data_IF_947199893931
#
_entry.id   IF_947199893931
#
_cell.length_a   1.000
_cell.length_b   1.000
_cell.length_c   1.000
_cell.angle_alpha   90.00
_cell.angle_beta   90.00
_cell.angle_gamma   90.00
#
_symmetry.space_group_name_H-M   'P 1'
#
loop_
_entity.id
_entity.type
_entity.pdbx_description
1 polymer ?
#
# COMPACT_ATOMS: atom_id res chain seq x y z
N UNK A 1 0.91 -47.76 2.76
CA UNK A 1 -0.05 -46.87 2.75
C UNK A 1 0.27 -45.85 3.26
N UNK A 2 1.19 -44.90 2.26
CA UNK A 2 1.46 -43.46 2.89
C UNK A 2 1.52 -42.42 1.43
N UNK A 3 0.23 -42.08 1.07
CA UNK A 3 0.42 -41.40 -0.15
C UNK A 3 -0.76 -40.42 -0.72
N UNK A 4 -1.74 -40.64 0.61
CA UNK A 4 -2.80 -39.32 0.99
C UNK A 4 -2.77 -38.44 1.50
N UNK A 5 -1.40 -37.56 1.98
CA UNK A 5 -1.71 -36.48 2.50
C UNK A 5 -0.85 -35.40 1.66
N UNK A 6 -0.09 -35.76 0.82
CA UNK A 6 1.01 -34.86 0.02
C UNK A 6 0.11 -34.54 -1.19
N UNK A 7 -1.22 -34.83 -1.55
CA UNK A 7 -2.21 -34.70 -2.57
C UNK A 7 -2.85 -33.45 -1.94
N UNK A 8 -3.04 -33.37 -0.81
CA UNK A 8 -4.14 -32.23 -0.43
C UNK A 8 -3.28 -31.20 0.14
N UNK A 9 -2.62 -30.87 0.61
CA UNK A 9 -1.23 -29.53 0.80
C UNK A 9 -1.51 -28.88 -0.77
N UNK A 10 -0.51 -29.62 -1.49
CA UNK A 10 -0.94 -28.66 -2.96
C UNK A 10 -1.55 -28.23 -3.68
N UNK A 11 -2.75 -29.04 -3.52
CA UNK A 11 -4.02 -28.36 -4.27
C UNK A 11 -4.72 -26.76 -2.99
N UNK A 12 -4.51 -26.99 -1.93
CA UNK A 12 -4.41 -25.96 -1.23
C UNK A 12 -3.48 -24.62 -1.31
N UNK A 13 -1.95 -25.12 -1.51
CA UNK A 13 -1.08 -24.17 -2.25
C UNK A 13 -1.39 -23.78 -3.48
N UNK A 14 -1.74 -24.14 -4.42
CA UNK A 14 -2.40 -23.83 -6.00
C UNK A 14 -3.58 -22.91 -5.83
N UNK A 15 -5.11 -23.29 -4.79
CA UNK A 15 -5.75 -22.07 -4.44
C UNK A 15 -5.16 -21.05 -4.15
N UNK A 16 -4.65 -20.83 -3.05
CA UNK A 16 -4.15 -20.02 -2.44
C UNK A 16 -3.05 -19.09 -3.38
N UNK A 17 -2.55 -19.33 -4.50
CA UNK A 17 -1.55 -18.75 -5.78
C UNK A 17 -2.27 -18.46 -6.66
N UNK A 18 -3.40 -19.09 -6.74
CA UNK A 18 -4.42 -18.41 -7.87
C UNK A 18 -5.56 -17.22 -7.31
N UNK A 19 -5.56 -17.34 -6.50
CA UNK A 19 -6.66 -16.32 -5.10
C UNK A 19 -5.33 -15.11 -5.21
N UNK A 20 -4.42 -15.37 -5.02
CA UNK A 20 -3.33 -13.92 -4.91
C UNK A 20 -2.84 -13.49 -6.03
N UNK A 21 -3.10 -14.15 -7.10
CA UNK A 21 -2.93 -13.67 -8.74
C UNK A 21 -3.77 -13.33 -9.24
N UNK A 22 -5.70 -13.23 -9.11
CA UNK A 22 -6.71 -12.89 -9.39
C UNK A 22 -6.77 -11.40 -8.58
N UNK A 23 -6.48 -11.35 -7.58
CA UNK A 23 -6.08 -10.45 -6.47
C UNK A 23 -5.42 -9.31 -7.27
N UNK A 24 -4.13 -9.51 -7.49
CA UNK A 24 -3.29 -8.59 -8.26
C UNK A 24 -3.45 -8.06 -9.70
N UNK A 25 -4.43 -9.54 -10.17
CA UNK A 25 -4.68 -8.56 -11.89
C UNK A 25 -6.18 -7.63 -11.33
N UNK A 26 -6.89 -7.99 -10.39
CA UNK A 26 -8.08 -7.22 -10.41
C UNK A 26 -7.68 -5.41 -10.13
N UNK A 27 -6.53 -5.64 -8.57
CA UNK A 27 -5.75 -4.55 -8.81
C UNK A 27 -5.37 -3.63 -9.94
N UNK A 28 -4.57 -3.77 -10.40
CA UNK A 28 -3.91 -3.68 -11.40
C UNK A 28 -5.16 -3.22 -12.65
N UNK A 29 -6.05 -3.42 -12.75
CA UNK A 29 -7.80 -3.36 -13.63
C UNK A 29 -8.16 -1.81 -13.11
N UNK A 30 -8.22 -1.88 -11.87
CA UNK A 30 -8.57 -0.83 -10.93
C UNK A 30 -7.81 0.30 -11.00
N UNK A 31 -6.22 0.29 -11.02
CA UNK A 31 -5.76 1.28 -10.99
C UNK A 31 -5.42 1.92 -12.31
N UNK A 32 -5.66 1.14 -13.08
CA UNK A 32 -5.29 1.50 -14.51
C UNK A 32 -7.07 1.64 -15.20
N UNK A 33 -8.20 1.86 -14.35
CA UNK A 33 -9.18 2.73 -14.70
C UNK A 33 -9.17 3.98 -14.70
N UNK A 34 -8.52 4.51 -13.34
CA UNK A 34 -8.63 5.68 -12.67
C UNK A 34 -7.16 6.49 -13.59
N UNK A 35 -5.96 6.22 -14.43
CA UNK A 35 -4.98 7.01 -14.86
C UNK A 35 -5.27 8.01 -15.95
N UNK A 36 -6.34 7.67 -16.37
CA UNK A 36 -7.12 9.15 -17.71
C UNK A 36 -7.41 10.17 -16.88
N UNK A 37 -8.17 9.89 -15.15
CA UNK A 37 -8.19 11.14 -14.23
C UNK A 37 -7.25 11.72 -13.94
N UNK A 38 -6.38 10.87 -13.31
CA UNK A 38 -4.91 11.39 -12.69
C UNK A 38 -4.51 12.24 -13.80
N UNK A 39 -3.99 11.95 -14.64
CA UNK A 39 -3.59 12.46 -15.86
C UNK A 39 -3.89 13.68 -16.29
N UNK A 40 -5.47 13.49 -16.74
CA UNK A 40 -6.00 14.89 -17.42
C UNK A 40 -5.90 15.86 -16.21
N UNK A 41 -5.67 15.76 -14.85
CA UNK A 41 -5.57 16.75 -13.87
C UNK A 41 -4.11 17.27 -14.07
N UNK A 42 -3.13 17.02 -14.05
CA UNK A 42 -2.15 17.11 -14.84
C UNK A 42 -1.74 17.71 -15.56
N UNK A 43 -2.27 17.10 -16.81
CA UNK A 43 -2.37 17.62 -18.09
C UNK A 43 -3.20 19.32 -18.61
N UNK A 44 -4.16 19.56 -17.08
CA UNK A 44 -5.17 20.48 -17.38
C UNK A 44 -3.91 21.78 -16.73
N UNK A 45 -3.46 21.41 -15.24
CA UNK A 45 -2.63 22.90 -14.57
C UNK A 45 -1.25 22.63 -15.76
N UNK A 46 -0.70 21.77 -16.41
CA UNK A 46 0.02 21.90 -17.07
C UNK A 46 -0.14 22.83 -18.41
N UNK A 47 -1.64 22.84 -18.78
CA UNK A 47 -1.91 23.41 -20.18
C UNK A 47 -1.97 22.10 -21.45
N UNK A 48 -2.78 21.71 -21.94
CA UNK A 48 -3.04 20.43 -22.72
C UNK A 48 -1.70 20.66 -24.22
N UNK A 49 -1.82 22.35 -24.51
CA UNK A 49 -1.25 22.56 -25.59
C UNK A 49 0.67 22.46 -25.26
N UNK A 50 1.07 22.86 -23.96
CA UNK A 50 2.75 22.55 -23.43
C UNK A 50 2.43 21.27 -23.62
N UNK A 51 1.79 20.50 -22.90
CA UNK A 51 2.35 18.80 -23.13
C UNK A 51 2.54 18.62 -24.02
N UNK A 52 1.67 18.85 -25.35
CA UNK A 52 1.73 18.56 -26.75
C UNK A 52 2.80 18.50 -27.11
N UNK A 53 3.18 20.14 -26.92
CA UNK A 53 4.88 20.55 -27.49
C UNK A 53 5.79 19.66 -26.96
N UNK A 54 5.53 19.61 -25.71
CA UNK A 54 6.84 19.20 -24.53
C UNK A 54 7.09 17.99 -24.97
N UNK A 55 6.03 16.77 -25.27
CA UNK A 55 6.39 14.97 -25.51
C UNK A 55 6.20 15.20 -27.37
N UNK A 56 5.97 16.15 -27.78
CA UNK A 56 5.70 16.14 -29.64
C UNK A 56 4.89 14.83 -29.98
N UNK A 57 3.80 15.68 -29.54
CA UNK A 57 2.29 14.44 -30.06
C UNK A 57 1.48 15.71 -30.28
N UNK A 58 0.17 15.16 -31.04
CA UNK A 58 -0.97 16.29 -31.30
C UNK A 58 -1.71 16.56 -30.01
N UNK A 59 -2.38 17.79 -29.98
CA UNK A 59 -2.98 17.99 -28.81
C UNK A 59 -4.52 17.30 -29.20
N UNK A 60 -4.79 16.46 -29.96
CA UNK A 60 -5.55 15.57 -30.10
C UNK A 60 -5.35 13.83 -29.09
N UNK A 61 -4.20 13.88 -29.31
CA UNK A 61 -3.87 12.41 -28.51
C UNK A 61 -4.05 12.94 -27.39
N UNK A 62 -3.34 14.19 -26.98
CA UNK A 62 -3.42 14.57 -25.56
C UNK A 62 -4.91 14.44 -24.80
N UNK A 63 -5.50 15.12 -25.61
CA UNK A 63 -6.75 15.04 -24.83
C UNK A 63 -7.65 13.48 -25.00
N UNK A 64 -7.61 12.29 -25.55
CA UNK A 64 -7.42 11.36 -25.82
C UNK A 64 -7.11 10.30 -24.91
N UNK A 65 -5.51 10.62 -24.19
CA UNK A 65 -5.25 10.12 -22.92
C UNK A 65 -6.00 10.72 -21.84
N UNK A 66 -6.81 11.78 -22.07
CA UNK A 66 -7.58 12.34 -20.97
C UNK A 66 -9.10 11.28 -20.30
N UNK A 67 -8.89 10.90 -21.50
CA UNK A 67 -10.63 10.21 -21.79
C UNK A 67 -10.46 8.67 -21.25
N UNK A 68 -11.80 7.92 -20.59
CA UNK A 68 -11.74 6.95 -20.15
C UNK A 68 -10.77 5.38 -21.20
N UNK A 69 -9.99 5.16 -21.27
CA UNK A 69 -9.50 4.07 -22.51
C UNK A 69 -10.62 2.77 -22.93
N UNK A 70 -10.33 2.09 -23.57
CA UNK A 70 -11.07 1.27 -24.04
C UNK A 70 -10.67 -0.12 -23.97
N UNK A 71 -11.54 -0.95 -22.59
CA UNK A 71 -11.11 -1.73 -22.49
C UNK A 71 -12.17 -3.14 -22.07
N UNK A 72 -12.04 -3.88 -21.59
CA UNK A 72 -12.90 -5.28 -22.25
C UNK A 72 -14.45 -4.87 -21.17
N UNK A 73 -14.23 -4.05 -20.00
CA UNK A 73 -15.28 -3.42 -19.59
C UNK A 73 -15.89 -2.11 -19.95
N UNK A 74 -15.18 -1.43 -21.05
CA UNK A 74 -15.93 -0.36 -21.71
C UNK A 74 -15.53 -0.47 -23.11
N UNK A 75 -16.29 -1.43 -24.05
CA UNK A 75 -15.52 -1.33 -25.58
C UNK A 75 -16.06 -0.30 -26.30
N UNK A 76 -16.73 0.95 -25.62
CA UNK A 76 -17.20 1.96 -26.67
C UNK A 76 -17.07 3.10 -26.34
N UNK A 77 -15.80 3.31 -25.14
CA UNK A 77 -14.68 4.28 -25.05
C UNK A 77 -13.91 4.55 -26.18
N UNK A 78 -13.65 6.08 -26.26
CA UNK A 78 -12.84 6.84 -27.34
C UNK A 78 -11.59 7.41 -26.79
N UNK A 79 -10.83 6.91 -25.45
CA UNK A 79 -9.78 7.26 -25.08
C UNK A 79 -8.71 6.24 -25.48
N UNK A 80 -7.91 6.99 -25.86
CA UNK A 80 -6.27 6.12 -26.20
C UNK A 80 -5.28 5.46 -24.52
N UNK A 81 -4.83 4.33 -24.78
CA UNK A 81 -4.08 4.35 -23.60
C UNK A 81 -2.99 5.27 -23.56
N UNK A 82 -2.63 5.71 -22.45
CA UNK A 82 -2.04 7.13 -21.90
C UNK A 82 -0.43 6.85 -21.47
N UNK A 83 0.50 7.18 -21.51
CA UNK A 83 2.36 7.31 -20.58
C UNK A 83 1.69 6.97 -19.19
N UNK A 84 0.68 6.87 -18.69
CA UNK A 84 0.63 6.61 -17.08
C UNK A 84 0.29 4.75 -17.10
N UNK A 85 -0.83 4.49 -18.36
CA UNK A 85 -0.92 3.45 -18.84
C UNK A 85 0.00 2.37 -18.68
N UNK A 86 0.93 2.78 -19.48
CA UNK A 86 2.29 2.22 -20.20
C UNK A 86 3.28 1.48 -18.99
N UNK A 87 3.38 3.15 -17.89
CA UNK A 87 4.20 2.79 -16.78
C UNK A 87 4.36 2.15 -15.67
N UNK A 88 2.70 1.55 -15.55
CA UNK A 88 2.01 1.00 -14.44
C UNK A 88 2.26 0.12 -15.16
N UNK A 89 2.25 -0.71 -16.18
CA UNK A 89 2.04 -1.99 -16.93
C UNK A 89 3.83 -2.33 -17.16
N UNK A 90 4.70 -1.40 -17.16
CA UNK A 90 5.84 -2.20 -17.34
C UNK A 90 6.12 -1.93 -15.86
N UNK A 91 6.02 -1.30 -14.81
CA UNK A 91 5.81 -1.84 -13.88
C UNK A 91 5.86 -3.11 -13.08
N UNK A 92 4.05 -3.46 -13.51
CA UNK A 92 3.59 -4.54 -13.05
C UNK A 92 4.25 -5.76 -13.72
N UNK A 93 4.96 -5.59 -14.79
CA UNK A 93 5.68 -6.21 -15.44
C UNK A 93 7.19 -6.74 -14.29
N UNK A 94 7.89 -6.00 -14.45
CA UNK A 94 9.09 -5.92 -14.49
C UNK A 94 9.55 -5.82 -12.47
N UNK A 95 8.16 -6.07 -11.89
CA UNK A 95 8.37 -5.60 -10.41
C UNK A 95 10.19 -4.63 -9.60
N UNK A 96 10.16 -3.38 -11.22
CA UNK A 96 11.45 -2.78 -11.13
C UNK A 96 10.96 -1.14 -10.03
N UNK A 97 10.96 -1.72 -8.17
CA UNK A 97 11.07 -0.70 -7.39
C UNK A 97 12.06 0.77 -7.55
N UNK A 98 13.09 0.54 -8.74
CA UNK A 98 14.34 1.68 -8.77
C UNK A 98 13.17 2.63 -9.78
N UNK A 99 12.34 2.17 -10.53
CA UNK A 99 11.63 2.93 -11.47
C UNK A 99 10.63 4.06 -10.29
N UNK A 100 9.85 3.70 -9.80
CA UNK A 100 9.03 3.98 -8.71
C UNK A 100 10.18 5.00 -8.23
N UNK A 101 11.35 4.57 -7.04
CA UNK A 101 11.95 5.38 -6.60
C UNK A 101 12.53 6.84 -7.52
N UNK A 102 12.75 6.32 -9.04
CA UNK A 102 13.14 7.57 -9.92
C UNK A 102 12.24 8.87 -10.09
N UNK A 103 10.80 8.25 -9.91
CA UNK A 103 9.68 9.02 -10.34
C UNK A 103 9.64 10.09 -9.07
N UNK A 104 10.15 9.11 -8.00
CA UNK A 104 9.69 9.78 -6.74
C UNK A 104 10.82 10.98 -6.44
N UNK A 105 12.03 10.76 -6.76
CA UNK A 105 13.10 11.77 -6.99
C UNK A 105 12.66 12.84 -7.82
N UNK A 106 11.92 12.76 -8.35
CA UNK A 106 11.53 14.10 -9.62
C UNK A 106 10.81 15.09 -8.81
N UNK A 107 10.14 14.31 -7.45
CA UNK A 107 8.93 15.14 -6.76
C UNK A 107 10.00 15.80 -5.66
N UNK A 108 11.28 15.36 -5.59
CA UNK A 108 11.90 15.22 -4.18
C UNK A 108 11.54 14.42 -3.06
N UNK A 109 10.93 13.67 -3.12
CA UNK A 109 10.60 12.37 -2.50
C UNK A 109 10.73 11.48 -2.51
N UNK A 110 10.82 10.08 -1.66
CA UNK A 110 11.35 8.67 -1.46
C UNK A 110 9.87 7.68 -1.52
N UNK A 111 9.99 6.63 -2.09
CA UNK A 111 9.09 5.57 -1.97
C UNK A 111 9.47 4.84 -0.74
N UNK A 112 8.45 4.77 0.16
CA UNK A 112 8.29 3.53 1.03
C UNK A 112 7.04 2.61 1.03
N UNK A 113 7.25 1.47 0.86
CA UNK A 113 6.72 0.84 0.37
C UNK A 113 5.66 0.49 1.77
N UNK A 114 4.90 0.47 1.77
CA UNK A 114 3.74 -0.15 2.92
C UNK A 114 4.05 -1.38 3.94
N UNK A 115 4.56 -1.65 4.31
CA UNK A 115 4.50 -2.78 5.25
C UNK A 115 3.90 -3.76 5.37
N UNK A 116 3.73 -5.06 4.99
CA UNK A 116 3.07 -6.18 5.08
C UNK A 116 1.88 -6.02 5.94
N UNK A 117 0.91 -6.14 5.84
CA UNK A 117 -0.12 -6.00 7.03
C UNK A 117 -0.17 -7.57 7.49
N UNK A 118 0.42 -7.55 8.60
CA UNK A 118 0.32 -8.82 10.33
C UNK A 118 -1.15 -8.75 10.04
N UNK A 119 -2.18 -9.75 9.97
CA UNK A 119 -3.47 -10.50 9.66
C UNK A 119 -3.75 -9.70 11.14
N UNK A 120 -5.35 -9.69 11.20
CA UNK A 120 -5.93 -9.14 12.35
C UNK A 120 -5.88 -9.75 13.84
N UNK A 121 -4.56 -9.99 14.03
CA UNK A 121 -4.17 -10.38 15.49
C UNK A 121 -3.81 -9.33 16.23
N UNK A 122 -5.43 -9.38 17.20
CA UNK A 122 -5.21 -8.47 18.20
C UNK A 122 -5.14 -7.27 18.63
N UNK A 123 -4.58 -6.50 17.51
CA UNK A 123 -3.53 -5.42 17.78
C UNK A 123 -4.65 -4.42 18.62
N UNK A 124 -4.47 -3.96 19.82
CA UNK A 124 -5.82 -2.87 20.21
C UNK A 124 -4.99 -1.75 19.71
N UNK A 125 -6.02 -0.45 19.53
CA UNK A 125 -6.06 0.68 18.83
C UNK A 125 -5.00 1.43 19.95
N UNK A 126 -5.50 1.17 20.93
CA UNK A 126 -4.43 2.01 22.10
C UNK A 126 -3.25 1.77 22.17
N UNK A 127 -2.62 -0.15 22.04
CA UNK A 127 -1.19 -0.27 21.80
C UNK A 127 -1.12 0.70 20.69
N UNK A 128 -1.28 0.18 19.28
CA UNK A 128 -0.38 0.91 18.10
C UNK A 128 -0.61 2.21 18.21
N UNK A 129 -0.88 2.79 18.87
CA UNK A 129 -1.26 4.28 19.10
C UNK A 129 -0.13 4.55 20.06
N UNK A 130 -0.26 3.99 21.32
CA UNK A 130 1.10 4.34 22.45
C UNK A 130 2.60 3.97 21.66
N UNK A 131 2.47 2.57 20.79
CA UNK A 131 3.59 2.08 19.95
C UNK A 131 4.23 3.18 18.79
N UNK A 132 3.55 3.62 18.33
CA UNK A 132 3.70 5.04 17.28
C UNK A 132 3.98 5.96 18.14
N UNK A 133 3.62 6.36 19.27
CA UNK A 133 4.17 7.36 20.07
C UNK A 133 5.91 7.11 20.40
N UNK A 134 5.77 5.85 20.80
CA UNK A 134 6.91 5.76 21.85
C UNK A 134 8.32 5.70 20.31
N UNK A 135 7.79 5.23 19.18
CA UNK A 135 8.76 5.49 17.97
C UNK A 135 8.83 6.76 17.59
N UNK A 136 8.00 7.10 17.60
CA UNK A 136 8.19 8.93 17.58
C UNK A 136 9.61 9.17 18.70
N UNK A 137 9.05 8.96 19.69
CA UNK A 137 9.99 9.49 21.14
C UNK A 137 11.17 8.71 20.88
N UNK A 138 11.54 7.86 20.43
CA UNK A 138 12.92 6.88 20.10
C UNK A 138 13.60 7.68 19.19
N UNK A 139 12.80 8.29 17.80
CA UNK A 139 13.32 8.73 17.06
C UNK A 139 14.05 10.63 17.09
N UNK A 140 13.59 11.17 17.85
CA UNK A 140 13.94 12.01 18.59
C UNK A 140 14.98 12.10 19.19
N UNK A 141 15.40 10.98 20.55
CA UNK A 141 16.09 10.80 21.48
C UNK A 141 17.25 10.15 20.34
N UNK A 142 17.26 9.68 19.36
CA UNK A 142 18.29 9.83 18.79
C UNK A 142 19.08 10.49 17.86
N UNK A 143 17.96 11.94 17.57
CA UNK A 143 18.78 12.44 17.08
C UNK A 143 19.13 13.56 17.76
N UNK A 144 18.47 13.89 19.29
CA UNK A 144 19.29 14.76 20.22
C UNK A 144 20.40 14.02 20.71
N UNK A 145 20.70 12.66 20.76
CA UNK A 145 21.83 11.85 21.37
C UNK A 145 23.12 12.41 19.91
N UNK A 146 22.47 11.89 18.92
CA UNK A 146 23.59 12.35 17.34
C UNK A 146 23.87 13.89 17.67
N UNK A 147 23.55 14.58 17.69
CA UNK A 147 24.12 15.67 17.83
C UNK A 147 24.50 16.37 19.15
N UNK A 148 24.43 15.60 20.37
CA UNK A 148 24.97 16.10 21.83
C UNK A 148 26.33 14.81 21.69
N UNK A 149 26.47 13.86 21.31
CA UNK A 149 27.87 13.53 21.46
C UNK A 149 29.12 14.09 20.74
N UNK A 150 28.91 14.32 19.42
CA UNK A 150 29.67 15.12 18.75
C UNK A 150 29.85 16.71 18.31
N UNK A 151 28.27 17.33 18.56
CA UNK A 151 27.92 18.70 17.96
C UNK A 151 27.59 18.65 16.41
N UNK A 152 27.17 17.33 15.84
CA UNK A 152 27.01 17.59 14.64
C UNK A 152 25.85 16.22 14.46
N UNK A 153 25.94 15.83 13.13
CA UNK A 153 25.17 14.38 12.73
C UNK A 153 25.91 14.16 11.55
N UNK A 154 26.62 13.43 11.49
CA UNK A 154 26.97 12.53 10.17
C UNK A 154 26.31 11.81 9.70
N UNK A 155 26.96 11.44 8.58
CA UNK A 155 26.84 10.41 7.34
C UNK A 155 25.97 9.24 7.89
N UNK A 156 27.07 8.58 9.05
CA UNK A 156 26.23 7.49 9.48
C UNK A 156 25.06 7.51 10.25
N UNK A 157 24.83 8.81 11.08
CA UNK A 157 24.24 9.30 11.86
C UNK A 157 22.22 9.66 11.32
N UNK A 158 22.91 10.30 10.88
CA UNK A 158 21.79 10.84 9.27
C UNK A 158 21.16 10.08 8.60
N UNK A 159 21.93 8.40 8.27
CA UNK A 159 21.19 6.72 7.40
C UNK A 159 20.70 6.40 8.70
N UNK A 160 21.12 6.06 10.05
CA UNK A 160 20.34 5.21 10.97
C UNK A 160 18.95 5.96 11.21
N UNK A 161 19.11 7.54 11.45
CA UNK A 161 17.55 9.06 11.16
C UNK A 161 16.90 8.41 10.33
N UNK A 162 17.60 8.24 9.28
CA UNK A 162 16.59 7.65 7.68
C UNK A 162 15.54 6.48 7.49
N UNK A 163 16.76 5.60 8.23
CA UNK A 163 15.91 4.48 8.75
C UNK A 163 15.00 4.08 9.72
N UNK A 164 15.09 4.93 10.83
CA UNK A 164 13.86 4.92 11.91
C UNK A 164 12.92 5.23 11.20
N UNK A 165 13.04 6.64 10.73
CA UNK A 165 11.97 7.58 10.13
C UNK A 165 11.37 6.83 9.32
N UNK A 166 11.64 6.28 8.33
CA UNK A 166 10.94 4.96 7.41
C UNK A 166 10.51 3.53 7.85
N UNK A 167 10.73 3.55 9.06
CA UNK A 167 9.88 2.46 9.71
C UNK A 167 9.03 3.04 10.63
N UNK A 168 8.92 4.33 11.17
CA UNK A 168 8.22 5.00 11.99
C UNK A 168 6.58 5.31 10.48
N UNK A 169 6.92 5.82 9.73
CA UNK A 169 5.87 6.31 8.21
C UNK A 169 5.47 4.98 7.74
N UNK A 170 6.22 3.54 7.86
CA UNK A 170 5.58 2.43 7.60
C UNK A 170 4.66 1.65 8.94
N UNK A 171 4.70 2.44 10.07
CA UNK A 171 3.53 2.01 11.02
C UNK A 171 2.34 2.66 11.15
N UNK A 172 2.98 4.32 11.19
CA UNK A 172 1.60 5.07 10.86
C UNK A 172 0.86 4.82 9.81
N UNK A 173 1.50 4.04 8.55
CA UNK A 173 0.62 3.89 7.29
C UNK A 173 -0.38 2.57 7.78
N UNK A 174 0.26 1.83 8.32
CA UNK A 174 -0.58 0.47 8.93
C UNK A 174 -1.54 0.65 9.79
N UNK A 175 -1.01 1.80 10.93
CA UNK A 175 -2.18 2.26 11.29
C UNK A 175 -3.42 2.78 10.82
N UNK A 176 -3.28 3.91 10.03
CA UNK A 176 -4.18 4.53 9.02
C UNK A 176 -4.94 3.03 8.25
N UNK A 177 -4.36 2.13 7.18
CA UNK A 177 -5.44 1.37 6.73
C UNK A 177 -6.35 0.46 7.75
N UNK A 178 -4.93 0.29 8.74
CA UNK A 178 -6.56 -0.96 9.51
C UNK A 178 -7.34 0.31 10.41
N UNK A 179 -7.44 1.60 10.26
CA UNK A 179 -8.31 2.41 10.76
C UNK A 179 -9.36 2.46 9.60
N UNK A 180 -8.88 2.34 8.13
CA UNK A 180 -9.84 2.24 7.34
C UNK A 180 -10.56 0.57 6.78
N UNK A 181 -10.07 -0.31 7.65
CA UNK A 181 -10.48 -1.56 6.90
C UNK A 181 -10.89 -1.59 8.06
N UNK A 182 -11.52 -1.11 8.69
CA UNK A 182 -11.96 -0.96 10.22
C UNK A 182 -11.50 -2.56 11.28
N UNK A 183 -10.01 -2.74 11.19
CA UNK A 183 -9.46 -3.58 12.14
C UNK A 183 -9.55 -3.04 14.23
N UNK A 184 -9.73 -2.12 14.04
CA UNK A 184 -10.29 -1.32 15.02
C UNK A 184 -11.81 -1.02 15.50
N UNK A 185 -12.48 -1.53 15.13
CA UNK A 185 -14.10 -1.36 14.99
C UNK A 185 -14.52 -2.18 16.47
N UNK A 186 -15.08 -1.60 17.55
CA UNK A 186 -15.15 -2.03 18.47
C UNK A 186 -16.97 -3.39 18.50
N UNK A 187 -16.90 -3.58 17.62
CA UNK A 187 -17.96 -4.42 17.28
C UNK A 187 -17.85 -5.63 17.06
N UNK A 188 -16.55 -6.38 16.69
CA UNK A 188 -15.90 -7.27 16.94
C UNK A 188 -15.26 -7.96 18.12
N UNK A 189 -15.49 -7.21 19.38
CA UNK A 189 -14.60 -7.51 20.16
C UNK A 189 -15.52 -8.11 21.20
N UNK A 190 -16.89 -8.64 20.85
CA UNK A 190 -18.36 -8.79 21.35
C UNK A 190 -18.42 -10.35 21.82
N UNK A 191 -18.09 -11.36 20.90
CA UNK A 191 -18.52 -12.76 20.72
C UNK A 191 -17.68 -13.64 21.19
N UNK A 192 -16.42 -14.02 22.06
CA UNK A 192 -15.52 -14.96 22.23
C UNK A 192 -15.77 -15.17 23.79
N UNK A 193 -16.33 -14.08 24.62
CA UNK A 193 -15.95 -14.93 26.25
C UNK A 193 -17.09 -15.47 26.68
N UNK A 194 -18.40 -14.98 25.82
CA UNK A 194 -19.73 -15.54 26.77
C UNK A 194 -19.86 -16.78 26.54
N UNK A 195 -19.41 -17.96 25.85
CA UNK A 195 -19.64 -19.35 25.65
C UNK A 195 -19.14 -20.14 26.74
N UNK A 196 -18.19 -19.67 27.48
CA UNK A 196 -17.50 -20.16 28.80
C UNK A 196 -18.21 -20.18 30.01
N UNK A 197 -18.65 -19.19 30.40
CA UNK A 197 -19.12 -18.33 31.35
C UNK A 197 -20.66 -19.46 31.59
N UNK A 198 -21.67 -19.43 30.81
CA UNK A 198 -22.42 -20.43 30.93
C UNK A 198 -22.48 -21.74 31.49
N UNK A 199 -21.60 -22.49 30.81
CA UNK A 199 -21.51 -24.05 31.27
C UNK A 199 -20.75 -24.33 32.28
N UNK A 200 -20.00 -23.33 33.59
CA UNK A 200 -19.94 -23.36 34.11
C UNK A 200 -20.81 -23.17 35.42
N UNK A 201 -21.89 -22.19 35.31
CA UNK A 201 -23.04 -22.00 36.25
C UNK A 201 -23.55 -22.98 36.06
N UNK A 202 -24.14 -24.11 35.07
CA UNK A 202 -25.05 -24.79 34.91
C UNK A 202 -24.53 -26.51 35.52
N UNK A 203 -23.26 -26.65 36.03
CA UNK A 203 -22.68 -27.41 36.51
C UNK A 203 -22.94 -27.36 37.86
N UNK A 204 -22.82 -26.20 38.81
CA UNK A 204 -22.62 -26.29 40.15
C UNK A 204 -24.05 -26.03 40.87
N UNK A 205 -25.00 -26.42 40.10
CA UNK A 205 -26.63 -26.47 40.60
C UNK A 205 -27.51 -27.52 40.67
N UNK A 206 -26.55 -29.01 40.56
CA UNK A 206 -27.05 -30.45 40.03
C UNK A 206 -26.04 -30.78 41.48
#
# INVERSE_FOLDING_TARGET
MAKSSASKDTSSEQELLDEEQQADEQLLEDLLDDTHKILKQAVDRAGPKRVARALDVSLSLVYKWTQPPRTKKNPSASGARNPLDKLVTIFHLSDDLEMVQFLCRIARGYYTANPKLLGKAGHSFVTATVTALNDFADLMQLAEKSLTDDGRIDDNEAKKLRKNWDRLKGRLEHFIVGCEEGVYDLENDGDEDDGKKKKRAKSEEE
#
